data_IF_941950497829
#
_entry.id   IF_941950497829
#
_cell.length_a   1.000
_cell.length_b   1.000
_cell.length_c   1.000
_cell.angle_alpha   90.00
_cell.angle_beta   90.00
_cell.angle_gamma   90.00
#
_symmetry.space_group_name_H-M   'P 1'
#
loop_
_entity.id
_entity.type
_entity.pdbx_description
1 polymer ?
#
# COMPACT_ATOMS: atom_id res chain seq x y z
N UNK A 1 9.57 2.61 -15.86
CA UNK A 1 9.47 1.99 -14.18
C UNK A 1 10.60 0.98 -14.32
N UNK A 2 11.65 0.78 -15.25
CA UNK A 2 12.87 0.02 -14.93
C UNK A 2 13.65 0.94 -13.76
N UNK A 3 14.69 -0.59 -13.50
CA UNK A 3 15.75 0.10 -12.53
C UNK A 3 16.63 1.61 -12.96
N UNK A 4 16.84 2.55 -12.66
CA UNK A 4 17.56 3.58 -13.80
C UNK A 4 19.03 2.95 -14.00
N UNK A 5 19.57 3.21 -14.90
CA UNK A 5 20.34 2.89 -15.48
C UNK A 5 21.74 3.16 -14.71
N UNK A 6 22.00 4.11 -14.39
CA UNK A 6 22.96 4.72 -13.74
C UNK A 6 23.18 4.03 -12.49
N UNK A 7 22.25 3.07 -11.66
CA UNK A 7 22.05 1.91 -10.79
C UNK A 7 22.83 0.77 -10.85
N UNK A 8 22.44 0.40 -12.18
CA UNK A 8 22.93 -1.04 -12.78
C UNK A 8 24.31 -1.44 -13.73
N UNK A 9 25.61 -0.90 -13.08
CA UNK A 9 26.55 -0.46 -13.59
C UNK A 9 27.55 -0.68 -12.52
N UNK A 10 28.38 -2.33 -12.46
CA UNK A 10 29.11 -2.14 -11.76
C UNK A 10 30.09 -1.89 -11.55
N UNK A 11 30.59 -0.87 -12.22
CA UNK A 11 31.73 0.20 -12.12
C UNK A 11 31.26 1.42 -11.23
N UNK A 12 30.12 1.44 -11.30
CA UNK A 12 29.84 3.16 -10.43
C UNK A 12 29.65 2.84 -9.12
N UNK A 13 30.01 3.52 -8.34
CA UNK A 13 29.68 3.77 -7.00
C UNK A 13 28.36 3.70 -6.67
N UNK A 14 27.54 3.57 -7.16
CA UNK A 14 26.07 3.40 -7.28
C UNK A 14 25.83 2.39 -7.31
N UNK A 15 26.36 1.24 -7.65
CA UNK A 15 26.24 0.17 -7.47
C UNK A 15 25.83 -0.93 -6.46
N UNK A 16 25.23 -1.72 -6.13
CA UNK A 16 25.25 -2.89 -5.34
C UNK A 16 24.96 -4.01 -5.75
N UNK A 17 25.66 -5.23 -5.55
CA UNK A 17 25.70 -6.64 -5.73
C UNK A 17 24.96 -7.48 -5.27
N UNK A 18 24.06 -6.82 -4.03
CA UNK A 18 22.82 -7.55 -3.42
C UNK A 18 21.81 -7.21 -4.04
N UNK A 19 21.52 -7.35 -5.18
CA UNK A 19 20.30 -7.00 -5.98
C UNK A 19 19.48 -7.84 -6.42
N UNK A 20 17.93 -8.17 -6.64
CA UNK A 20 18.07 -9.29 -7.39
C UNK A 20 18.04 -9.37 -9.10
N UNK A 21 18.84 -10.67 -9.21
CA UNK A 21 19.80 -10.42 -10.59
C UNK A 21 18.66 -10.28 -11.67
N UNK A 22 17.53 -10.90 -11.47
CA UNK A 22 16.71 -11.33 -12.17
C UNK A 22 15.48 -10.14 -12.73
N UNK A 23 15.61 -8.66 -11.69
CA UNK A 23 15.23 -7.75 -11.94
C UNK A 23 15.81 -6.63 -12.56
N UNK A 24 16.79 -6.99 -12.50
CA UNK A 24 17.82 -6.13 -13.46
C UNK A 24 17.27 -5.10 -14.68
N UNK A 25 17.20 -4.03 -15.38
CA UNK A 25 17.28 -3.38 -16.51
C UNK A 25 17.38 -5.04 -17.87
N UNK A 26 16.38 -4.69 -18.80
CA UNK A 26 15.16 -4.09 -18.90
C UNK A 26 13.98 -4.49 -18.44
N UNK A 27 14.44 -5.26 -17.28
CA UNK A 27 13.19 -5.80 -16.64
C UNK A 27 12.24 -4.32 -15.75
N UNK A 28 10.58 -4.76 -16.03
CA UNK A 28 9.57 -3.58 -15.03
C UNK A 28 9.37 -4.26 -13.57
N UNK A 29 9.08 -3.11 -12.72
CA UNK A 29 8.92 -3.00 -11.46
C UNK A 29 7.64 -3.58 -11.24
N UNK A 30 7.35 -4.68 -10.30
CA UNK A 30 5.51 -4.94 -10.36
C UNK A 30 5.31 -4.62 -8.86
N UNK A 31 4.83 -3.47 -8.66
CA UNK A 31 4.09 -2.92 -7.76
C UNK A 31 2.87 -3.77 -7.30
N UNK A 32 2.90 -4.46 -7.88
CA UNK A 32 1.34 -4.97 -7.65
C UNK A 32 2.01 -6.24 -6.81
N UNK A 33 2.93 -6.98 -7.20
CA UNK A 33 3.21 -8.35 -7.56
C UNK A 33 2.03 -9.55 -7.73
N UNK A 34 1.77 -9.16 -8.20
CA UNK A 34 0.71 -9.74 -9.48
C UNK A 34 0.82 -11.28 -9.69
N UNK A 35 2.20 -10.92 -10.54
CA UNK A 35 1.80 -12.75 -10.98
C UNK A 35 2.29 -12.45 -12.63
N UNK A 36 1.94 -11.48 -13.00
CA UNK A 36 1.61 -10.85 -14.34
C UNK A 36 3.53 -10.89 -15.24
N UNK A 37 3.22 -11.94 -16.30
CA UNK A 37 4.14 -11.74 -17.26
C UNK A 37 4.32 -10.54 -18.44
N UNK A 38 3.58 -10.37 -18.60
CA UNK A 38 3.21 -9.59 -19.76
C UNK A 38 3.87 -8.35 -19.09
N UNK A 39 4.55 -7.16 -20.07
CA UNK A 39 5.26 -5.78 -19.21
C UNK A 39 4.09 -4.81 -19.65
N UNK A 40 3.41 -4.99 -20.30
CA UNK A 40 2.28 -3.83 -20.75
C UNK A 40 1.36 -4.06 -19.56
N UNK A 41 1.06 -5.08 -19.24
CA UNK A 41 0.15 -5.52 -17.91
C UNK A 41 0.91 -5.43 -16.91
N UNK A 42 1.88 -5.00 -16.35
CA UNK A 42 2.88 -5.04 -14.95
C UNK A 42 2.63 -3.16 -15.24
N UNK A 43 2.91 -2.32 -16.62
CA UNK A 43 3.21 -0.83 -16.56
C UNK A 43 1.51 -0.26 -15.88
N UNK A 44 0.33 -1.03 -16.33
CA UNK A 44 -1.02 -1.08 -16.33
C UNK A 44 -1.24 -1.22 -14.72
N UNK A 45 -1.09 -2.50 -14.13
CA UNK A 45 -1.28 -2.81 -12.58
C UNK A 45 -0.56 -1.18 -11.67
N UNK A 46 0.72 -1.18 -12.24
CA UNK A 46 1.35 -0.24 -11.41
C UNK A 46 0.74 1.15 -11.45
N UNK A 47 0.35 1.80 -12.63
CA UNK A 47 -0.19 2.75 -12.60
C UNK A 47 -1.69 2.58 -11.91
N UNK A 48 -2.89 2.15 -11.53
CA UNK A 48 -3.56 1.26 -10.98
C UNK A 48 -3.64 1.42 -9.71
N UNK A 49 -2.35 0.59 -9.04
CA UNK A 49 -1.89 0.41 -7.92
C UNK A 49 -1.58 2.14 -7.35
N UNK A 50 -0.83 2.88 -7.93
CA UNK A 50 -0.45 4.43 -7.82
C UNK A 50 -1.95 5.02 -7.80
N UNK A 51 -2.73 4.87 -8.73
CA UNK A 51 -4.29 5.81 -8.27
C UNK A 51 -4.59 5.19 -6.85
N UNK A 52 -4.51 3.56 -7.22
CA UNK A 52 -5.29 3.48 -5.80
C UNK A 52 -4.70 3.80 -4.69
N UNK A 53 -3.73 3.77 -4.47
CA UNK A 53 -2.99 4.48 -2.97
C UNK A 53 -2.87 5.77 -2.60
N UNK A 54 -2.64 6.72 -3.79
CA UNK A 54 -2.97 7.84 -3.80
C UNK A 54 -3.91 8.55 -3.77
N UNK A 55 -5.61 7.83 -4.29
CA UNK A 55 -6.37 8.82 -4.72
C UNK A 55 -7.88 7.56 -4.06
N UNK A 56 -7.82 6.41 -4.68
CA UNK A 56 -9.31 5.66 -4.41
C UNK A 56 -9.49 5.24 -3.45
N UNK A 57 -8.63 4.45 -2.47
CA UNK A 57 -8.74 3.99 -1.46
C UNK A 57 -8.47 4.64 -0.11
N UNK A 58 -8.03 5.87 -0.18
CA UNK A 58 -7.77 6.92 0.78
C UNK A 58 -8.98 7.76 1.07
N UNK A 59 -9.55 7.56 2.37
CA UNK A 59 -10.40 8.07 2.87
C UNK A 59 -10.23 9.51 3.80
N UNK A 60 -8.95 9.02 4.54
CA UNK A 60 -8.42 10.40 5.35
C UNK A 60 -7.11 10.39 5.36
N UNK A 61 -6.79 11.75 5.96
CA UNK A 61 -5.07 11.78 5.76
C UNK A 61 -4.29 11.01 6.88
N UNK A 62 -4.96 9.88 7.46
CA UNK A 62 -4.38 9.45 8.46
C UNK A 62 -3.97 7.69 7.48
N UNK A 63 -5.71 7.11 6.57
CA UNK A 63 -5.41 6.46 5.41
C UNK A 63 -4.29 6.19 4.77
N UNK A 64 -3.73 7.73 4.16
CA UNK A 64 -2.92 8.26 3.77
C UNK A 64 -1.28 7.95 4.35
N UNK A 65 -1.06 8.48 5.59
CA UNK A 65 0.00 8.89 6.41
C UNK A 65 0.52 7.71 7.24
N UNK A 66 -0.89 7.05 7.87
CA UNK A 66 -0.70 6.39 8.89
C UNK A 66 -1.26 6.65 10.26
N UNK A 67 -1.45 5.54 11.01
CA UNK A 67 -2.09 5.73 12.42
C UNK A 67 -1.13 6.56 13.39
N UNK A 68 -2.03 7.52 14.29
CA UNK A 68 -1.14 8.25 15.36
C UNK A 68 -0.21 7.02 15.75
N UNK A 69 1.09 7.61 16.32
CA UNK A 69 2.17 6.61 16.95
C UNK A 69 2.32 7.38 18.46
N UNK A 70 2.12 7.70 19.19
CA UNK A 70 2.53 8.16 20.24
C UNK A 70 3.28 7.23 21.54
N UNK A 71 4.00 8.51 22.08
CA UNK A 71 4.72 7.80 23.56
C UNK A 71 4.26 6.98 24.50
N UNK A 72 4.34 5.51 24.63
CA UNK A 72 3.80 4.82 25.41
C UNK A 72 2.53 3.54 23.99
N UNK A 73 2.96 3.97 23.70
CA UNK A 73 2.12 3.06 22.35
C UNK A 73 2.63 1.72 21.93
N UNK A 74 2.22 0.55 21.70
CA UNK A 74 2.68 -0.31 21.29
C UNK A 74 3.29 -0.52 19.74
N UNK A 75 3.66 -0.88 19.41
CA UNK A 75 4.88 -0.64 17.83
C UNK A 75 3.42 -1.16 17.35
N UNK A 76 3.59 -0.39 15.60
CA UNK A 76 2.85 -1.15 14.46
C UNK A 76 1.10 -0.23 14.19
N UNK A 77 1.27 0.83 14.99
CA UNK A 77 0.32 1.64 14.93
C UNK A 77 -1.05 1.14 14.20
N UNK A 78 -0.56 1.19 12.67
CA UNK A 78 -1.13 0.88 11.26
C UNK A 78 -1.18 2.07 10.75
N UNK A 79 -0.25 1.08 9.08
CA UNK A 79 0.50 1.87 8.21
C UNK A 79 -0.73 2.52 7.37
N UNK A 80 -0.35 3.56 6.52
CA UNK A 80 -0.65 4.43 5.40
C UNK A 80 -0.76 3.89 4.25
N UNK A 81 -1.33 4.57 3.47
CA UNK A 81 -1.73 3.99 1.95
C UNK A 81 -0.14 4.07 1.13
N UNK A 82 0.89 5.22 1.68
CA UNK A 82 2.09 5.59 1.04
C UNK A 82 2.74 4.71 1.49
N UNK A 83 2.81 3.82 2.74
CA UNK A 83 3.74 3.08 2.92
C UNK A 83 3.24 1.36 3.18
N UNK A 84 2.04 0.70 2.76
CA UNK A 84 1.57 -0.33 2.79
C UNK A 84 1.42 -0.97 1.46
N UNK A 85 2.12 -0.51 0.43
CA UNK A 85 2.49 -0.92 -1.23
C UNK A 85 2.99 -1.01 -2.19
N UNK A 86 3.47 0.43 -2.92
CA UNK A 86 4.09 0.52 -4.24
C UNK A 86 5.64 0.13 -3.31
N UNK A 87 5.33 0.88 -2.16
CA UNK A 87 6.61 1.14 -1.39
C UNK A 87 7.66 -0.32 -0.45
N UNK A 88 6.60 -0.69 -0.63
CA UNK A 88 7.16 -1.86 0.02
C UNK A 88 7.38 -2.73 -0.94
N UNK A 89 6.79 -2.85 -2.40
CA UNK A 89 6.80 -3.72 -3.51
C UNK A 89 8.04 -3.08 -4.15
N UNK A 90 8.36 -2.36 -3.78
CA UNK A 90 10.02 -1.87 -4.30
C UNK A 90 11.38 -2.74 -2.93
N UNK A 91 10.71 -2.20 -2.25
CA UNK A 91 12.15 -2.93 -1.40
C UNK A 91 12.19 -3.92 -1.59
N UNK A 92 11.07 -4.86 -1.12
CA UNK A 92 11.73 -6.24 -1.87
C UNK A 92 11.60 -6.81 -3.62
N UNK A 93 11.09 -6.42 -4.33
CA UNK A 93 11.46 -6.38 -5.95
C UNK A 93 13.05 -6.02 -5.97
N UNK A 94 13.69 -4.98 -5.85
CA UNK A 94 15.06 -4.51 -5.64
C UNK A 94 16.53 -5.41 -4.60
N UNK A 95 15.62 -6.00 -3.21
CA UNK A 95 16.38 -7.17 -2.74
C UNK A 95 16.95 -8.32 -3.36
N UNK A 96 17.97 -8.82 -2.55
CA UNK A 96 18.29 -9.99 -3.64
C UNK A 96 17.67 -11.57 -2.62
N UNK A 97 16.88 -12.26 -3.55
CA UNK A 97 15.92 -13.12 -3.14
C UNK A 97 17.32 -14.49 -2.55
N UNK A 98 18.25 -14.42 -3.00
CA UNK A 98 19.86 -15.35 -2.80
C UNK A 98 20.19 -15.10 -1.20
N UNK A 99 19.92 -13.87 -0.43
CA UNK A 99 20.35 -13.40 0.62
C UNK A 99 19.41 -13.55 1.67
N UNK A 100 19.87 -14.46 2.62
CA UNK A 100 19.23 -14.91 3.63
C UNK A 100 17.89 -14.28 4.36
N UNK A 101 18.06 -12.93 4.56
CA UNK A 101 16.90 -11.95 4.62
C UNK A 101 16.54 -10.85 3.47
N UNK A 102 17.00 -10.87 2.48
CA UNK A 102 16.70 -10.50 1.09
C UNK A 102 17.77 -8.96 1.38
N UNK A 103 18.94 -8.65 1.65
CA UNK A 103 19.60 -7.77 1.78
C UNK A 103 19.77 -7.60 0.52
N UNK A 104 20.17 -6.04 -0.27
CA UNK A 104 20.06 -5.02 0.87
C UNK A 104 18.62 -4.67 0.93
N UNK A 105 17.98 -4.21 -0.36
CA UNK A 105 16.82 -3.40 -0.35
C UNK A 105 15.45 -3.83 0.48
N UNK A 106 15.62 -5.48 0.22
CA UNK A 106 14.61 -6.35 0.90
C UNK A 106 14.21 -5.94 2.45
N UNK A 107 15.05 -5.48 3.49
CA UNK A 107 14.73 -5.39 4.75
C UNK A 107 15.33 -3.90 5.16
N UNK A 108 14.03 -3.42 6.31
CA UNK A 108 14.54 -2.08 6.78
C UNK A 108 15.83 -2.35 7.29
N UNK A 109 16.96 -3.63 7.74
CA UNK A 109 18.20 -3.00 8.62
C UNK A 109 19.29 -2.76 7.76
N UNK A 110 19.03 -3.35 6.82
CA UNK A 110 20.12 -3.36 5.59
C UNK A 110 19.99 -2.05 4.20
N UNK A 111 18.48 -1.97 4.02
CA UNK A 111 18.31 -1.35 2.98
C UNK A 111 19.02 -0.19 2.37
N UNK A 112 19.42 0.92 3.55
CA UNK A 112 20.25 2.14 3.28
C UNK A 112 22.09 1.91 3.14
N UNK A 113 22.20 0.84 2.93
CA UNK A 113 23.43 0.14 2.36
C UNK A 113 23.37 0.11 1.09
N UNK A 114 22.28 -0.14 0.04
CA UNK A 114 22.13 0.45 -1.34
C UNK A 114 21.71 2.00 -1.32
N UNK A 115 22.69 2.18 -2.46
CA UNK A 115 22.34 4.06 -2.63
C UNK A 115 21.05 4.10 -3.30
N UNK A 116 20.50 2.83 -4.49
CA UNK A 116 18.67 3.16 -4.71
C UNK A 116 17.86 3.20 -3.34
N UNK A 117 17.95 2.70 -2.50
CA UNK A 117 17.27 3.39 -1.34
C UNK A 117 16.89 4.65 -1.54
N UNK A 118 17.89 5.70 -1.30
CA UNK A 118 17.52 6.90 -1.18
C UNK A 118 17.04 7.75 -2.30
N UNK A 119 17.17 7.14 -3.44
CA UNK A 119 16.36 7.43 -4.62
C UNK A 119 14.86 6.99 -4.92
N UNK A 120 14.68 6.03 -4.51
CA UNK A 120 13.78 5.31 -3.64
C UNK A 120 12.29 6.32 -3.25
N UNK A 121 13.14 6.64 -2.03
CA UNK A 121 12.74 7.38 -0.67
C UNK A 121 12.76 8.87 -1.41
N UNK A 122 12.99 9.76 -1.96
CA UNK A 122 13.25 10.72 -3.11
C UNK A 122 12.01 10.46 -3.95
N UNK A 123 11.35 9.63 -4.40
CA UNK A 123 10.12 9.12 -4.93
C UNK A 123 9.11 9.54 -4.14
N UNK A 124 9.18 8.67 -2.69
CA UNK A 124 8.21 8.47 -1.85
C UNK A 124 7.79 9.65 -1.34
N UNK A 125 8.90 10.18 -0.80
CA UNK A 125 8.68 11.86 -0.49
C UNK A 125 8.07 12.68 -1.71
N UNK A 126 8.26 12.33 -2.81
CA UNK A 126 7.71 13.08 -3.85
C UNK A 126 6.28 12.98 -3.93
N UNK A 127 5.95 11.75 -3.58
CA UNK A 127 4.15 11.31 -3.46
C UNK A 127 3.36 12.61 -2.66
N UNK A 128 4.44 12.41 -1.36
CA UNK A 128 3.29 12.92 -0.09
C UNK A 128 3.42 14.75 -0.72
N UNK A 129 4.45 15.36 -1.39
CA UNK A 129 4.33 16.27 -2.14
C UNK A 129 3.18 16.37 -3.35
N UNK A 130 2.92 15.17 -3.74
CA UNK A 130 2.06 15.26 -5.08
C UNK A 130 0.80 15.64 -4.28
N UNK A 131 0.75 14.24 -3.60
CA UNK A 131 -0.54 13.81 -2.94
C UNK A 131 -1.57 15.79 -2.36
N UNK A 132 -0.50 16.05 -1.61
CA UNK A 132 -1.02 17.73 -0.79
C UNK A 132 -1.20 18.50 -2.01
N UNK A 133 -1.16 18.58 -3.32
CA UNK A 133 -1.98 19.45 -4.70
C UNK A 133 -2.92 18.64 -5.22
N UNK A 134 -3.46 17.34 -4.77
CA UNK A 134 -4.32 16.87 -5.43
C UNK A 134 -5.75 17.33 -4.72
N UNK A 135 -6.65 17.51 -5.92
CA UNK A 135 -7.85 18.36 -5.64
C UNK A 135 -8.50 17.22 -5.50
N UNK A 136 -8.97 16.75 -4.01
CA UNK A 136 -9.84 15.41 -3.30
C UNK A 136 -10.36 15.81 -2.94
N UNK A 137 -11.53 15.43 -2.14
CA UNK A 137 -12.30 15.75 -0.41
C UNK A 137 -11.56 15.61 0.67
N UNK A 138 -10.74 14.79 1.03
CA UNK A 138 -9.83 13.86 1.85
C UNK A 138 -8.70 15.73 2.12
N UNK A 139 -8.39 16.25 3.37
CA UNK A 139 -7.66 16.79 3.84
C UNK A 139 -6.65 16.39 3.45
N UNK A 140 -5.39 18.15 4.00
CA UNK A 140 -4.07 17.40 3.32
C UNK A 140 -3.36 17.11 4.40
N UNK A 141 -3.51 18.43 5.53
CA UNK A 141 -2.56 18.49 6.76
C UNK A 141 -2.87 17.64 7.93
N UNK A 142 -2.12 17.60 8.97
CA UNK A 142 -2.15 16.88 10.52
C UNK A 142 -1.85 17.73 11.26
N UNK A 143 -2.74 17.98 12.22
CA UNK A 143 -3.21 19.48 13.05
C UNK A 143 -2.26 19.29 14.68
N UNK A 144 -2.54 17.53 14.54
CA UNK A 144 -2.52 16.88 16.03
C UNK A 144 -1.00 17.21 16.27
N UNK A 145 -0.58 18.64 17.95
CA UNK A 145 0.54 18.64 18.49
C UNK A 145 1.39 17.35 18.49
N UNK A 146 0.84 16.24 19.06
CA UNK A 146 1.73 15.27 19.52
C UNK A 146 2.06 14.64 17.91
N UNK A 147 1.60 14.94 16.79
CA UNK A 147 2.43 14.75 15.65
C UNK A 147 3.16 15.90 15.22
N UNK A 148 3.02 17.08 15.17
CA UNK A 148 3.48 18.42 14.98
C UNK A 148 5.22 18.68 16.16
N UNK A 149 4.71 17.97 17.02
CA UNK A 149 6.11 18.14 17.89
C UNK A 149 6.91 16.95 18.16
N UNK A 150 6.63 15.42 17.28
CA UNK A 150 7.26 14.45 17.02
C UNK A 150 8.69 15.37 16.95
N UNK A 151 9.43 14.82 17.71
CA UNK A 151 11.11 14.78 17.16
C UNK A 151 12.06 13.98 16.92
N UNK A 152 12.92 14.09 16.06
CA UNK A 152 13.96 13.01 15.56
C UNK A 152 15.18 13.52 15.70
N UNK A 153 16.44 12.56 16.11
CA UNK A 153 17.75 13.41 15.68
C UNK A 153 18.39 12.50 14.58
N UNK A 154 19.48 14.00 13.93
CA UNK A 154 20.21 13.52 12.73
C UNK A 154 21.55 13.48 13.05
N UNK A 155 22.70 13.18 12.50
CA UNK A 155 23.70 13.84 12.34
C UNK A 155 23.35 15.12 11.10
N UNK A 156 23.71 16.31 11.08
CA UNK A 156 23.92 17.17 10.19
C UNK A 156 25.71 16.71 9.25
N UNK A 157 25.44 17.41 8.16
CA UNK A 157 27.25 17.60 7.36
C UNK A 157 28.37 17.78 8.36
N UNK A 158 27.98 18.45 9.32
CA UNK A 158 29.14 19.41 10.14
C UNK A 158 29.25 18.38 11.45
N UNK A 159 28.81 16.96 11.34
CA UNK A 159 28.88 16.06 12.51
C UNK A 159 28.40 16.54 13.45
N UNK A 160 27.29 17.58 13.68
CA UNK A 160 26.71 17.80 15.00
C UNK A 160 25.82 17.41 14.81
N UNK A 161 25.01 16.58 16.06
CA UNK A 161 23.42 16.07 16.25
C UNK A 161 22.63 17.11 16.34
N UNK A 162 21.77 17.03 15.68
CA UNK A 162 20.60 18.24 15.57
C UNK A 162 19.12 17.72 15.59
N UNK A 163 18.26 18.02 16.61
CA UNK A 163 16.99 17.87 16.74
C UNK A 163 16.38 18.77 15.39
N UNK A 164 15.30 17.58 15.10
CA UNK A 164 14.23 18.09 14.21
C UNK A 164 12.89 18.07 14.28
N UNK A 165 11.85 18.96 14.36
CA UNK A 165 10.72 18.22 14.73
C UNK A 165 9.66 18.08 13.26
N UNK A 166 8.66 17.35 13.18
CA UNK A 166 8.07 17.34 11.90
C UNK A 166 6.91 18.36 11.32
N UNK A 167 6.58 19.22 12.36
CA UNK A 167 6.47 20.31 11.95
C UNK A 167 7.04 21.31 10.93
N UNK A 168 8.32 21.01 10.86
CA UNK A 168 9.67 21.87 10.19
C UNK A 168 10.39 21.09 8.96
N UNK A 169 9.41 20.07 8.90
CA UNK A 169 9.38 19.65 7.11
C UNK A 169 8.11 19.21 6.05
N UNK A 170 6.82 19.92 6.64
CA UNK A 170 6.09 19.81 6.32
C UNK A 170 6.41 20.98 4.86
N UNK A 171 7.01 21.91 4.83
CA UNK A 171 6.89 22.16 3.57
C UNK A 171 8.54 22.00 3.62
N UNK A 172 8.61 21.06 1.96
CA UNK A 172 10.23 20.77 1.58
C UNK A 172 11.06 22.13 0.80
N UNK A 173 10.25 23.27 0.31
CA UNK A 173 10.42 24.20 0.15
C UNK A 173 11.46 25.26 0.75
N UNK A 174 10.65 25.09 2.37
CA UNK A 174 11.55 25.61 3.76
C UNK A 174 12.59 25.00 4.16
N UNK A 175 12.85 23.48 3.34
CA UNK A 175 13.81 23.09 3.57
C UNK A 175 14.79 23.02 2.52
N UNK A 176 14.57 23.65 1.77
CA UNK A 176 15.92 24.41 0.58
C UNK A 176 15.56 23.48 -1.22
N UNK A 177 14.82 22.49 -0.90
CA UNK A 177 14.43 21.48 -2.14
C UNK A 177 13.29 22.00 -3.00
N UNK A 178 12.79 21.40 -4.37
CA UNK A 178 11.89 20.69 -4.75
C UNK A 178 12.20 20.01 -6.11
N UNK A 179 11.05 19.00 -6.41
CA UNK A 179 10.66 17.70 -7.45
C UNK A 179 10.96 18.94 -8.59
N UNK A 180 11.84 18.12 -9.49
CA UNK A 180 11.60 18.00 -11.45
C UNK A 180 10.00 17.89 -11.51
N UNK A 181 9.08 18.78 -12.34
CA UNK A 181 8.38 18.39 -12.80
C UNK A 181 8.21 17.63 -14.22
N UNK A 182 7.62 16.74 -14.06
CA UNK A 182 7.66 15.42 -14.50
C UNK A 182 6.07 15.12 -14.78
N UNK A 183 5.78 14.52 -15.92
CA UNK A 183 4.65 13.91 -16.25
C UNK A 183 3.97 12.55 -15.01
N UNK A 184 2.64 12.72 -14.62
CA UNK A 184 2.34 12.09 -13.76
C UNK A 184 0.90 11.07 -14.28
N UNK A 185 1.65 10.22 -14.97
CA UNK A 185 1.04 9.34 -15.20
C UNK A 185 -0.43 8.38 -15.06
N UNK A 186 -0.15 8.30 -13.85
CA UNK A 186 -1.18 7.44 -13.34
C UNK A 186 -2.66 8.22 -12.87
N UNK A 187 -1.99 9.51 -12.59
CA UNK A 187 -3.50 10.53 -12.19
C UNK A 187 -4.74 10.36 -13.59
N UNK A 188 -4.55 9.81 -14.05
CA UNK A 188 -5.63 9.28 -15.56
C UNK A 188 -6.11 7.79 -15.42
N UNK A 189 -5.41 7.14 -14.79
CA UNK A 189 -5.12 5.72 -14.64
C UNK A 189 -6.10 5.30 -13.52
N UNK A 190 -7.53 5.94 -13.68
CA UNK A 190 -8.50 5.45 -12.66
C UNK A 190 -9.14 4.02 -13.69
N UNK A 191 -9.17 2.78 -13.03
CA UNK A 191 -9.74 1.57 -13.39
C UNK A 191 -11.10 1.85 -13.95
N UNK A 192 -11.65 1.39 -15.27
CA UNK A 192 -12.52 1.50 -16.01
C UNK A 192 -13.21 0.92 -15.31
N UNK A 193 -14.60 1.79 -15.69
CA UNK A 193 -16.09 1.33 -14.82
C UNK A 193 -16.56 0.46 -15.55
N UNK A 194 -16.89 -0.90 -15.47
CA UNK A 194 -17.75 -2.09 -16.10
C UNK A 194 -19.34 -1.46 -16.53
N UNK A 195 -19.28 -2.27 -17.62
CA UNK A 195 -20.40 -1.53 -19.13
C UNK A 195 -21.73 -2.30 -18.17
N UNK A 196 -21.57 -3.35 -17.23
CA UNK A 196 -22.79 -3.92 -16.69
C UNK A 196 -22.80 -4.05 -15.25
N UNK A 197 -23.51 -4.34 -14.25
CA UNK A 197 -23.65 -4.36 -13.00
C UNK A 197 -22.71 -5.65 -12.47
N UNK A 198 -22.10 -5.53 -11.97
CA UNK A 198 -21.79 -7.07 -11.25
C UNK A 198 -22.62 -7.57 -10.74
N UNK A 199 -22.74 -9.27 -11.07
CA UNK A 199 -23.77 -10.35 -10.59
C UNK A 199 -23.54 -10.94 -9.36
N UNK A 200 -23.63 -10.81 -8.07
CA UNK A 200 -23.52 -11.14 -7.15
C UNK A 200 -23.85 -12.54 -6.95
N UNK A 201 -24.81 -13.18 -7.63
CA UNK A 201 -25.28 -14.36 -7.08
C UNK A 201 -24.20 -15.85 -7.62
N UNK A 202 -23.68 -15.28 -8.64
CA UNK A 202 -22.77 -16.52 -9.30
C UNK A 202 -21.02 -16.57 -8.30
N UNK A 203 -20.80 -15.37 -8.14
CA UNK A 203 -19.55 -15.10 -7.29
C UNK A 203 -20.40 -15.19 -5.57
N UNK A 204 -21.49 -15.23 -5.23
CA UNK A 204 -22.07 -15.72 -3.47
C UNK A 204 -21.12 -17.04 -3.54
N UNK A 205 -21.46 -17.86 -4.43
CA UNK A 205 -21.85 -19.45 -4.22
C UNK A 205 -20.31 -19.91 -3.59
N UNK A 206 -19.61 -19.24 -3.60
CA UNK A 206 -18.28 -19.67 -2.95
C UNK A 206 -17.83 -18.88 -1.60
N UNK A 207 -18.60 -18.14 -0.97
CA UNK A 207 -18.68 -17.22 -0.23
C UNK A 207 -19.06 -17.02 0.99
N UNK A 208 -18.28 -17.19 1.89
CA UNK A 208 -18.50 -17.61 3.35
C UNK A 208 -19.08 -16.47 4.28
N UNK A 209 -19.92 -16.33 5.56
CA UNK A 209 -20.24 -15.23 6.08
C UNK A 209 -19.10 -15.10 7.34
N UNK A 210 -18.86 -13.25 7.70
CA UNK A 210 -17.60 -13.07 8.45
C UNK A 210 -17.89 -13.95 9.97
N UNK A 211 -19.19 -14.18 10.06
CA UNK A 211 -18.88 -15.17 11.84
C UNK A 211 -18.82 -16.62 11.24
N UNK A 212 -18.62 -16.90 10.15
CA UNK A 212 -18.40 -18.59 9.86
C UNK A 212 -16.97 -18.88 9.64
N UNK A 213 -16.33 -17.53 9.44
CA UNK A 213 -14.84 -17.66 8.93
C UNK A 213 -13.67 -17.09 9.60
N UNK A 214 -13.92 -16.20 10.74
CA UNK A 214 -13.03 -15.29 11.14
C UNK A 214 -12.53 -15.90 12.65
N UNK A 215 -11.67 -16.08 12.95
CA UNK A 215 -10.85 -15.24 12.65
C UNK A 215 -9.77 -16.38 11.04
N UNK A 216 -9.57 -16.04 10.37
CA UNK A 216 -9.07 -16.55 8.85
C UNK A 216 -7.76 -16.46 8.74
N UNK A 217 -7.50 -17.73 8.56
CA UNK A 217 -5.86 -17.75 8.35
C UNK A 217 -5.69 -17.76 6.64
N UNK A 218 -5.06 -16.52 6.19
CA UNK A 218 -5.45 -16.42 4.68
C UNK A 218 -4.07 -17.08 3.49
N UNK A 219 -4.48 -18.86 4.05
CA UNK A 219 -3.78 -19.66 3.15
C UNK A 219 -3.83 -19.31 1.50
N UNK A 220 -5.16 -18.99 0.77
CA UNK A 220 -5.49 -19.41 -0.28
C UNK A 220 -6.77 -18.44 -0.35
N UNK A 221 -7.09 -17.83 -1.43
CA UNK A 221 -8.09 -17.16 -2.08
C UNK A 221 -9.38 -17.11 -1.16
N UNK A 222 -9.88 -16.54 -0.91
CA UNK A 222 -10.93 -16.72 -0.05
C UNK A 222 -12.08 -15.30 -0.27
N UNK A 223 -13.13 -15.75 -0.28
CA UNK A 223 -14.23 -14.96 -0.46
C UNK A 223 -15.37 -14.80 0.82
N UNK A 224 -15.56 -13.63 0.69
CA UNK A 224 -16.42 -13.45 2.34
C UNK A 224 -17.72 -12.39 1.90
N UNK A 225 -18.50 -12.91 1.90
CA UNK A 225 -20.00 -12.03 1.65
C UNK A 225 -20.65 -10.93 2.71
N UNK A 226 -20.40 -10.02 3.10
CA UNK A 226 -20.16 -8.82 4.06
C UNK A 226 -20.97 -7.89 3.58
N UNK A 227 -22.34 -7.82 4.73
CA UNK A 227 -23.37 -6.50 4.53
C UNK A 227 -22.88 -5.12 4.58
N UNK A 228 -23.54 -4.96 3.52
CA UNK A 228 -23.07 -3.15 3.63
C UNK A 228 -23.58 -2.51 4.99
N UNK A 229 -23.01 -1.17 5.10
CA UNK A 229 -23.79 -0.31 6.46
C UNK A 229 -25.32 0.25 5.96
N UNK A 230 -24.97 0.28 4.42
CA UNK A 230 -26.48 0.82 4.24
C UNK A 230 -27.02 0.93 2.70
N UNK A 231 -27.81 0.74 2.26
CA UNK A 231 -28.45 0.82 0.78
C UNK A 231 -28.17 2.01 0.06
N UNK A 232 -28.14 2.11 -1.12
CA UNK A 232 -27.64 3.21 -2.25
C UNK A 232 -26.37 3.91 -2.27
N UNK A 233 -25.94 5.25 -2.30
CA UNK A 233 -25.10 5.78 -2.89
C UNK A 233 -24.40 5.91 -1.10
N UNK A 234 -23.90 5.01 -0.69
CA UNK A 234 -23.15 5.15 0.40
C UNK A 234 -21.47 5.36 0.75
N UNK A 235 -20.94 6.46 1.58
CA UNK A 235 -20.09 6.88 1.76
C UNK A 235 -18.94 5.75 2.71
N UNK A 236 -18.58 4.81 2.66
CA UNK A 236 -18.36 3.67 3.13
C UNK A 236 -16.74 3.25 3.17
N UNK A 237 -16.25 2.52 3.70
CA UNK A 237 -14.92 1.83 3.82
C UNK A 237 -14.90 0.35 4.48
N UNK A 238 -14.47 -0.17 3.56
CA UNK A 238 -14.03 -1.98 4.23
C UNK A 238 -12.75 -1.93 4.90
N UNK A 239 -13.02 -2.09 6.28
CA UNK A 239 -12.00 -2.78 7.39
C UNK A 239 -11.61 -3.95 7.54
N UNK A 240 -10.61 -4.29 7.30
CA UNK A 240 -9.80 -5.33 7.89
C UNK A 240 -9.17 -5.35 9.23
N UNK A 241 -9.67 -6.14 9.99
CA UNK A 241 -9.48 -6.09 11.70
C UNK A 241 -8.12 -6.82 12.07
N UNK A 242 -7.42 -6.29 12.94
CA UNK A 242 -6.06 -7.59 13.52
C UNK A 242 -5.91 -8.32 12.48
N UNK A 243 -4.78 -7.66 11.39
CA UNK A 243 -4.10 -8.51 10.86
C UNK A 243 -3.09 -9.05 11.40
N UNK A 244 -3.06 -10.22 12.05
CA UNK A 244 -1.39 -10.36 12.70
C UNK A 244 -0.60 -10.99 11.52
N UNK A 245 0.68 -11.01 11.59
CA UNK A 245 1.40 -11.24 10.34
C UNK A 245 3.24 -11.55 11.51
N UNK A 246 3.41 -12.53 10.36
CA UNK A 246 5.12 -12.85 11.18
C UNK A 246 5.92 -11.53 10.59
N UNK A 247 6.44 -9.99 11.12
CA UNK A 247 6.84 -9.45 10.74
C UNK A 247 8.28 -9.91 10.22
N UNK A 248 8.96 -10.53 9.82
CA UNK A 248 10.11 -11.23 9.80
C UNK A 248 9.96 -11.85 7.85
N UNK A 249 8.72 -11.74 7.34
CA UNK A 249 8.51 -12.33 6.52
C UNK A 249 8.42 -11.03 5.44
N UNK A 250 7.86 -11.23 4.02
CA UNK A 250 7.64 -10.20 2.85
C UNK A 250 5.93 -11.00 3.64
N UNK A 251 4.71 -9.61 3.88
CA UNK A 251 3.31 -10.22 3.45
C UNK A 251 3.01 -9.25 2.51
N UNK A 252 2.40 -9.82 1.59
CA UNK A 252 1.17 -9.00 0.47
C UNK A 252 -0.03 -10.04 0.41
N UNK A 253 -1.27 -9.13 0.54
CA UNK A 253 -2.11 -10.17 -0.30
C UNK A 253 -3.13 -8.58 -0.62
N UNK A 254 -4.24 -9.30 -1.94
CA UNK A 254 -4.98 -7.88 -2.66
C UNK A 254 -5.89 -7.85 -2.24
N UNK A 255 -6.79 -7.14 -2.47
CA UNK A 255 -8.54 -7.27 -1.53
C UNK A 255 -9.17 -6.89 -3.26
N UNK A 256 -9.90 -7.46 -3.20
CA UNK A 256 -10.87 -7.07 -4.41
C UNK A 256 -12.68 -7.46 -3.81
N UNK A 257 -13.35 -6.53 -4.53
CA UNK A 257 -14.79 -6.48 -4.61
C UNK A 257 -15.83 -6.56 -5.44
N UNK A 258 -16.46 -7.51 -5.35
CA UNK A 258 -17.05 -8.25 -6.53
C UNK A 258 -17.08 -8.45 -7.77
N UNK A 259 -14.96 -8.94 -7.81
CA UNK A 259 -14.75 -9.39 -8.88
C UNK A 259 -14.99 -11.14 -9.49
N UNK A 260 -16.33 -10.76 -10.54
CA UNK A 260 -16.23 -12.29 -11.35
C UNK A 260 -15.15 -13.01 -12.31
N UNK A 261 -13.95 -12.22 -12.52
CA UNK A 261 -13.32 -12.71 -13.36
C UNK A 261 -12.06 -13.51 -11.89
N UNK A 262 -11.81 -14.76 -12.39
CA UNK A 262 -10.79 -15.27 -11.39
C UNK A 262 -9.36 -15.18 -11.74
N UNK A 263 -8.80 -13.88 -13.11
CA UNK A 263 -7.69 -13.69 -13.47
C UNK A 263 -7.12 -12.81 -11.95
N UNK A 264 -6.46 -13.50 -11.05
CA UNK A 264 -5.87 -12.58 -10.39
C UNK A 264 -4.24 -11.16 -10.78
N UNK A 265 -4.20 -12.23 -12.11
CA UNK A 265 -2.89 -11.10 -12.59
C UNK A 265 -3.11 -9.53 -12.95
N UNK A 266 -4.47 -9.55 -13.29
CA UNK A 266 -4.97 -8.01 -13.57
C UNK A 266 -5.29 -6.93 -12.74
N UNK A 267 -4.77 -5.74 -12.19
CA UNK A 267 -5.71 -5.12 -10.88
C UNK A 267 -6.03 -3.95 -11.48
N UNK A 268 -5.85 -3.67 -12.49
CA UNK A 268 -6.77 -2.50 -13.93
C UNK A 268 -8.04 -2.83 -13.79
N UNK A 269 -8.67 -3.29 -12.81
CA UNK A 269 -10.02 -3.43 -12.65
C UNK A 269 -10.72 -2.86 -11.89
N UNK A 270 -12.32 -2.62 -11.82
CA UNK A 270 -13.23 -1.32 -10.93
C UNK A 270 -12.97 -2.34 -9.86
N UNK A 271 -13.00 -3.71 -9.71
CA UNK A 271 -13.20 -4.48 -8.59
C UNK A 271 -11.80 -4.15 -7.38
N UNK A 272 -10.85 -4.12 -8.04
CA UNK A 272 -9.42 -3.52 -7.00
C UNK A 272 -9.49 -2.46 -6.16
N UNK A 273 -9.84 -3.22 -4.56
CA UNK A 273 -10.05 -2.07 -3.76
C UNK A 273 -8.76 -1.46 -2.77
N UNK A 274 -7.73 -2.69 -3.18
CA UNK A 274 -6.29 -1.90 -2.49
C UNK A 274 -5.57 -3.33 -2.37
N UNK A 275 -4.64 -2.93 -1.48
CA UNK A 275 -3.31 -4.28 -0.89
C UNK A 275 -3.03 -3.58 0.69
N UNK A 276 -2.40 -5.04 1.32
CA UNK A 276 -2.00 -5.10 2.52
C UNK A 276 -0.18 -5.43 2.03
N UNK A 277 0.87 -4.78 2.33
CA UNK A 277 1.82 -5.26 2.26
C UNK A 277 2.46 -4.96 3.32
N UNK A 278 3.78 -5.47 3.61
CA UNK A 278 4.66 -5.13 4.78
C UNK A 278 6.17 -5.42 4.30
N UNK A 279 6.94 -5.27 4.42
CA UNK A 279 8.55 -5.22 4.47
C UNK A 279 9.24 -5.97 5.81
N UNK A 280 9.73 -7.23 5.06
CA UNK A 280 10.75 -8.10 6.43
C UNK A 280 11.29 -6.90 7.84
N UNK A 281 11.06 -7.32 9.00
CA UNK A 281 12.11 -6.38 9.56
C UNK A 281 12.07 -6.96 11.23
N UNK A 282 13.29 -6.88 11.37
CA UNK A 282 13.84 -7.58 12.69
C UNK A 282 12.65 -6.99 14.11
N UNK A 283 11.50 -7.91 14.96
CA UNK A 283 10.91 -6.73 16.13
C UNK A 283 11.38 -8.21 17.10
N UNK A 284 11.31 -7.59 18.34
CA UNK A 284 11.65 -8.97 19.35
C UNK A 284 10.26 -9.77 19.30
N UNK A 285 9.25 -9.41 19.18
CA UNK A 285 8.04 -10.72 19.48
C UNK A 285 7.72 -11.19 17.89
N UNK A 286 8.49 -10.93 17.18
CA UNK A 286 8.21 -11.52 15.38
C UNK A 286 7.29 -11.20 14.93
N UNK A 287 5.74 -10.80 15.52
CA UNK A 287 4.12 -10.80 15.24
C UNK A 287 4.19 -8.80 14.88
N UNK A 288 3.74 -8.71 13.93
CA UNK A 288 3.03 -7.60 13.71
C UNK A 288 1.47 -7.63 13.70
N UNK A 289 0.81 -6.52 14.45
CA UNK A 289 -0.81 -6.87 14.00
C UNK A 289 -1.06 -5.17 13.73
N UNK A 290 -1.72 -5.09 12.83
CA UNK A 290 -2.65 -3.84 11.93
C UNK A 290 -3.89 -3.97 11.96
N UNK A 291 -4.36 -3.20 11.34
CA UNK A 291 -5.33 -2.59 10.77
C UNK A 291 -5.56 -1.56 9.55
N UNK A 292 -6.42 -2.57 8.65
CA UNK A 292 -6.32 -1.25 7.20
C UNK A 292 -7.99 -0.88 7.01
N UNK A 293 -8.28 0.21 6.19
CA UNK A 293 -9.55 0.79 6.08
C UNK A 293 -9.08 1.07 4.16
N UNK A 294 -10.35 0.60 3.77
CA UNK A 294 -9.98 1.00 2.20
C UNK A 294 -11.30 1.63 1.80
N UNK A 295 -11.19 2.72 1.38
CA UNK A 295 -12.46 3.75 0.74
C UNK A 295 -13.36 2.89 -0.40
N UNK A 296 -14.59 2.80 -0.49
CA UNK A 296 -15.11 1.79 -1.26
C UNK A 296 -16.42 3.31 -2.27
N UNK A 297 -16.36 4.25 -1.39
CA UNK A 297 -17.21 5.07 -2.37
C UNK A 297 -17.19 5.47 -3.83
N UNK A 298 -15.81 5.51 -4.38
CA UNK A 298 -15.59 5.13 -5.82
C UNK A 298 -15.77 4.00 -6.68
N UNK A 299 -15.39 2.55 -5.82
CA UNK A 299 -15.57 1.41 -6.57
C UNK A 299 -16.88 1.01 -6.69
N UNK A 300 -17.79 1.31 -5.87
CA UNK A 300 -19.27 1.05 -6.10
C UNK A 300 -19.62 1.63 -7.04
N UNK A 301 -19.23 3.04 -7.19
CA UNK A 301 -20.13 3.39 -8.35
C UNK A 301 -19.58 3.05 -9.88
N UNK A 302 -18.36 2.71 -9.46
CA UNK A 302 -17.58 1.49 -10.76
C UNK A 302 -17.94 0.44 -11.25
N UNK A 303 -18.51 -0.45 -9.95
CA UNK A 303 -18.74 -1.58 -10.44
C UNK A 303 -20.60 -1.48 -10.33
N UNK A 304 -21.09 -0.64 -10.10
CA UNK A 304 -22.99 -0.31 -9.54
C UNK A 304 -23.60 -1.14 -8.54
N UNK A 305 -22.87 -1.23 -7.52
CA UNK A 305 -23.47 -1.76 -6.55
C UNK A 305 -24.40 -1.53 -5.40
N UNK A 306 -24.70 0.29 -6.12
CA UNK A 306 -25.47 0.66 -5.12
C UNK A 306 -26.69 0.29 -4.53
N UNK A 307 -27.16 -0.67 -4.73
CA UNK A 307 -28.99 -1.17 -4.82
C UNK A 307 -28.46 -2.81 -4.00
N UNK A 308 -27.50 -2.93 -3.65
CA UNK A 308 -26.71 -4.04 -3.06
C UNK A 308 -27.03 -4.05 -1.46
N UNK A 309 -27.49 -5.42 -0.43
CA UNK A 309 -27.67 -5.48 0.48
C UNK A 309 -26.13 -5.93 1.02
N UNK A 310 -24.88 -6.83 0.21
CA UNK A 310 -24.49 -7.35 0.06
C UNK A 310 -23.31 -7.06 -0.66
N UNK A 311 -21.65 -6.99 -0.34
CA UNK A 311 -21.02 -7.42 -1.57
C UNK A 311 -20.18 -8.67 -0.77
N UNK A 312 -19.65 -9.36 -2.09
CA UNK A 312 -18.47 -10.15 -1.74
C UNK A 312 -17.55 -9.64 -1.94
N UNK A 313 -16.26 -9.80 -0.47
CA UNK A 313 -15.13 -9.10 -0.63
C UNK A 313 -13.85 -10.38 -1.21
N UNK A 314 -13.83 -10.50 -1.72
CA UNK A 314 -12.07 -11.62 -2.47
C UNK A 314 -10.77 -11.22 -1.77
N UNK A 315 -9.97 -12.05 -1.01
CA UNK A 315 -8.80 -11.71 -0.44
C UNK A 315 -7.65 -12.78 -1.17
N UNK A 316 -6.96 -11.91 -1.58
CA UNK A 316 -6.11 -12.75 -2.64
C UNK A 316 -4.75 -12.88 -2.29
N UNK A 317 -4.00 -13.90 -1.19
CA UNK A 317 -2.51 -13.68 -0.86
C UNK A 317 -1.93 -13.60 -1.86
N UNK A 318 -0.58 -12.79 -1.95
CA UNK A 318 0.47 -12.77 -3.18
C UNK A 318 1.23 -13.57 -2.76
N UNK A 319 1.96 -13.22 -1.22
CA UNK A 319 3.13 -13.83 -0.42
C UNK A 319 3.22 -13.96 0.86
N UNK A 320 3.68 -15.14 1.44
CA UNK A 320 3.09 -15.30 2.74
C UNK A 320 2.10 -15.57 3.35
N UNK A 321 1.02 -15.98 2.66
CA UNK A 321 -0.50 -15.71 3.09
C UNK A 321 -1.08 -16.83 4.45
N UNK A 322 -0.31 -18.06 4.86
CA UNK A 322 0.05 -18.97 5.81
C UNK A 322 0.24 -18.12 6.91
N UNK A 323 1.23 -17.06 6.91
CA UNK A 323 1.31 -16.31 7.63
C UNK A 323 0.88 -14.59 8.19
N UNK A 324 -0.60 -14.67 7.71
CA UNK A 324 -1.41 -14.07 8.16
C UNK A 324 -2.68 -14.34 8.46
N UNK A 325 -3.07 -14.01 9.52
CA UNK A 325 -4.35 -14.33 10.44
C UNK A 325 -4.99 -12.86 10.21
N UNK A 326 -5.99 -12.83 9.59
CA UNK A 326 -6.81 -11.05 9.93
C UNK A 326 -8.23 -12.35 10.95
N UNK A 327 -8.18 -10.85 11.93
CA UNK A 327 -9.11 -11.48 13.22
C UNK A 327 -10.66 -10.75 12.86
N UNK A 328 -10.79 -10.14 11.73
CA UNK A 328 -12.56 -9.88 11.02
C UNK A 328 -12.72 -8.51 9.88
N UNK A 329 -13.82 -8.45 9.09
CA UNK A 329 -13.58 -7.64 8.04
C UNK A 329 -15.36 -7.38 8.46
N UNK A 330 -15.39 -5.69 8.76
CA UNK A 330 -16.73 -5.41 8.20
C UNK A 330 -16.69 -4.28 7.58
N UNK A 331 -17.85 -3.44 6.96
CA UNK A 331 -18.06 -2.37 6.35
C UNK A 331 -18.69 -1.59 7.15
N UNK A 332 -18.15 -0.37 7.41
CA UNK A 332 -18.73 0.78 8.12
C UNK A 332 -18.97 1.94 7.31
N UNK A 333 -20.09 2.47 7.55
CA UNK A 333 -20.10 4.40 7.57
C UNK A 333 -18.47 5.16 7.29
N UNK A 334 -18.37 6.03 6.09
CA UNK A 334 -16.92 6.72 6.19
C UNK A 334 -16.26 7.28 7.42
N UNK A 335 -15.77 6.77 8.08
CA UNK A 335 -15.80 7.63 9.35
C UNK A 335 -15.28 9.49 8.96
N UNK A 336 -15.76 10.38 9.65
CA UNK A 336 -15.20 11.64 9.43
C UNK A 336 -13.89 12.07 9.04
N UNK A 337 -13.56 12.57 7.87
CA UNK A 337 -11.97 12.93 7.17
C UNK A 337 -11.46 13.51 8.30
N UNK A 338 -10.46 12.89 8.77
CA UNK A 338 -9.50 13.93 9.72
C UNK A 338 -7.90 14.25 9.17
N UNK A 339 -7.87 15.52 9.42
CA UNK A 339 -6.23 15.64 9.22
C UNK A 339 -5.55 15.46 10.36
#
# INVERSE_FOLDING_TARGET
MQMPKIFDNTESPLYNVNRNQDNRPPAIIDLGFSGASDDLQKVVNNLTVMYSEMIRSVNSTLDFMGQPYKAGFAPSPGMGSSERGSHVAAHVWVGNPKNKYREDMGNFYSAGRDTLFYCHHANVDRMWSIWKTLKTDVPKDITDPDFLNAAFLFYDENKQLVRVKVADCLDHRRMGYDFERVDIPWLNYKPPRKAAKSKIQPISKGAQKPEDLFPLNLKKITRVLVPKSAKGKADEVLVLENIETDSTKFIKFDVFVNDEDDNAEELDKAEYAGTFAQVPHKTKDKKGKSTISLRLTELYEDIDVADDDTIVVTLIPRSNGDDVTIGGIKIIPSPPRSG
#
